data_IF_534838245269
#
_entry.id   IF_534838245269
#
_cell.length_a   1.000
_cell.length_b   1.000
_cell.length_c   1.000
_cell.angle_alpha   90.00
_cell.angle_beta   90.00
_cell.angle_gamma   90.00
#
_symmetry.space_group_name_H-M   'P 1'
#
loop_
_entity.id
_entity.type
_entity.pdbx_description
1 polymer ?
#
# COMPACT_ATOMS: atom_id res chain seq x y z
N UNK A 1 64.71 -26.14 -0.32
CA UNK A 1 63.77 -27.22 -0.68
C UNK A 1 62.76 -26.61 0.61
N UNK A 2 61.56 -26.37 -0.04
CA UNK A 2 59.99 -25.43 0.72
C UNK A 2 59.09 -26.76 1.08
N UNK A 3 58.16 -26.95 2.02
CA UNK A 3 56.97 -25.71 1.73
C UNK A 3 56.44 -24.88 2.87
N UNK A 4 55.02 -24.58 2.48
CA UNK A 4 54.10 -24.18 1.96
C UNK A 4 53.47 -23.11 1.69
N UNK A 5 52.26 -23.15 1.14
CA UNK A 5 51.41 -22.20 0.39
C UNK A 5 50.86 -21.54 1.86
N UNK A 6 49.88 -20.14 1.66
CA UNK A 6 48.78 -19.47 2.49
C UNK A 6 47.22 -20.83 2.48
N UNK A 7 46.45 -19.83 3.98
CA UNK A 7 45.34 -19.37 3.30
C UNK A 7 44.99 -18.00 3.86
N UNK A 8 44.15 -17.59 2.83
CA UNK A 8 43.09 -16.38 3.43
C UNK A 8 42.21 -16.75 4.17
N UNK A 9 41.42 -15.85 5.15
CA UNK A 9 40.03 -15.54 5.32
C UNK A 9 40.22 -14.30 6.27
N UNK A 10 39.58 -13.16 5.56
CA UNK A 10 38.01 -12.96 5.66
C UNK A 10 37.52 -12.27 7.13
N UNK A 11 37.18 -10.90 7.07
CA UNK A 11 35.61 -9.93 7.28
C UNK A 11 35.82 -10.03 9.35
N UNK A 12 35.58 -8.47 9.52
CA UNK A 12 34.71 -8.53 10.16
C UNK A 12 34.23 -6.35 9.73
N UNK A 13 33.26 -6.52 9.41
CA UNK A 13 32.59 -4.98 9.36
C UNK A 13 31.76 -5.42 10.27
N UNK A 14 31.59 -4.37 11.26
CA UNK A 14 30.01 -4.66 12.50
C UNK A 14 29.29 -4.10 11.60
N UNK A 15 27.85 -5.06 11.12
CA UNK A 15 26.72 -4.80 10.75
C UNK A 15 26.06 -4.19 11.57
N UNK A 16 25.49 -2.66 11.98
CA UNK A 16 24.65 -2.08 13.18
C UNK A 16 23.29 -2.96 12.88
N UNK A 17 22.43 -3.78 13.72
CA UNK A 17 21.16 -3.76 13.47
C UNK A 17 20.43 -2.57 13.08
N UNK A 18 19.84 -2.29 12.30
CA UNK A 18 18.60 -1.63 11.88
C UNK A 18 17.43 -1.27 12.83
N UNK A 19 17.37 -0.45 13.11
CA UNK A 19 16.10 -0.56 14.23
C UNK A 19 14.35 -0.73 13.53
N UNK A 20 13.92 -1.77 13.86
CA UNK A 20 13.06 -2.68 14.13
C UNK A 20 11.74 -1.99 13.96
N UNK A 21 11.55 -0.81 13.20
CA UNK A 21 9.72 0.07 12.63
C UNK A 21 8.80 -1.01 12.65
N UNK A 22 7.97 -1.97 13.67
CA UNK A 22 6.50 -2.08 13.56
C UNK A 22 5.48 -1.59 13.11
N UNK A 23 5.96 -1.23 11.80
CA UNK A 23 4.70 -0.08 11.86
C UNK A 23 4.27 -0.65 9.77
N UNK A 24 2.77 -1.55 10.16
CA UNK A 24 1.61 -1.67 9.36
C UNK A 24 1.36 -3.13 9.29
N UNK A 25 1.08 -3.79 10.88
CA UNK A 25 0.35 -4.92 10.30
C UNK A 25 -1.39 -4.22 10.40
N UNK A 26 -1.81 -3.84 9.25
CA UNK A 26 -2.68 -4.42 8.48
C UNK A 26 -3.09 -5.39 8.05
N UNK A 27 -3.38 -6.04 9.14
CA UNK A 27 -3.82 -7.54 8.61
C UNK A 27 -5.53 -7.15 8.30
N UNK A 28 -5.77 -6.92 7.32
CA UNK A 28 -6.99 -7.15 6.55
C UNK A 28 -7.40 -8.42 6.50
N UNK A 29 -8.61 -9.28 7.30
CA UNK A 29 -9.16 -10.51 7.50
C UNK A 29 -10.47 -10.28 6.14
N UNK A 30 -10.46 -10.09 5.33
CA UNK A 30 -11.23 -9.80 4.39
C UNK A 30 -11.80 -11.10 3.22
N UNK A 31 -12.99 -11.44 3.07
CA UNK A 31 -13.61 -12.62 2.54
C UNK A 31 -13.13 -12.31 0.88
N UNK A 32 -12.98 -13.87 0.15
CA UNK A 32 -11.95 -13.42 -0.63
C UNK A 32 -12.90 -13.32 -2.15
N UNK A 33 -13.19 -12.11 -2.53
CA UNK A 33 -14.26 -11.32 -3.01
C UNK A 33 -13.38 -11.47 -4.84
N UNK A 34 -14.38 -11.57 -5.55
CA UNK A 34 -13.83 -12.26 -7.10
C UNK A 34 -13.31 -11.19 -7.65
N UNK A 35 -11.57 -11.68 -7.99
CA UNK A 35 -10.75 -11.58 -9.06
C UNK A 35 -10.77 -9.70 -8.74
N UNK A 36 -10.53 -9.23 -7.91
CA UNK A 36 -9.81 -7.96 -8.19
C UNK A 36 -8.07 -8.02 -7.64
N UNK A 37 -7.81 -7.06 -8.79
CA UNK A 37 -5.74 -7.84 -8.36
C UNK A 37 -5.91 -7.09 -7.07
N UNK A 38 -4.73 -7.91 -6.03
CA UNK A 38 -4.61 -7.24 -4.74
C UNK A 38 -4.29 -5.71 -4.63
N UNK A 39 -3.61 -4.91 -5.69
CA UNK A 39 -3.27 -3.52 -5.90
C UNK A 39 -4.74 -2.53 -6.03
N UNK A 40 -5.91 -3.17 -6.55
CA UNK A 40 -6.99 -2.48 -6.76
C UNK A 40 -7.93 -2.51 -5.52
N UNK A 41 -7.57 -3.76 -4.79
CA UNK A 41 -8.46 -4.10 -3.61
C UNK A 41 -7.77 -2.86 -2.81
N UNK A 42 -6.24 -2.52 -2.37
CA UNK A 42 -6.19 -2.05 -1.61
C UNK A 42 -5.89 0.06 -1.85
N UNK A 43 -5.91 0.24 -3.45
CA UNK A 43 -6.09 1.33 -3.90
C UNK A 43 -7.90 1.53 -3.62
N UNK A 44 -9.12 0.58 -3.42
CA UNK A 44 -10.30 0.86 -3.26
C UNK A 44 -10.71 1.16 -1.05
N UNK A 45 -9.85 0.73 -0.96
CA UNK A 45 -9.25 0.43 0.74
C UNK A 45 -8.69 1.70 0.79
N UNK A 46 -8.12 2.30 0.28
CA UNK A 46 -7.42 4.19 0.82
C UNK A 46 -8.74 4.63 0.37
N UNK A 47 -9.12 4.90 -0.99
CA UNK A 47 -10.23 5.79 -1.41
C UNK A 47 -11.37 5.46 -0.67
N UNK A 48 -12.24 4.34 -0.17
CA UNK A 48 -13.30 4.30 0.72
C UNK A 48 -12.83 5.05 2.26
N UNK A 49 -10.97 4.93 3.00
CA UNK A 49 -10.72 5.48 4.16
C UNK A 49 -11.03 7.05 3.89
N UNK A 50 -10.88 7.38 2.62
CA UNK A 50 -11.06 9.21 2.52
C UNK A 50 -12.62 9.43 2.13
N UNK A 51 -13.15 8.71 1.48
CA UNK A 51 -14.68 8.90 1.26
C UNK A 51 -15.28 9.27 2.79
N UNK A 52 -14.84 8.36 3.53
CA UNK A 52 -15.43 8.26 5.35
C UNK A 52 -15.01 9.47 5.64
N UNK A 53 -13.68 9.63 5.67
CA UNK A 53 -12.89 10.98 6.27
C UNK A 53 -13.46 12.01 6.00
N UNK A 54 -13.77 12.74 4.69
CA UNK A 54 -14.91 13.59 3.77
C UNK A 54 -16.15 13.37 3.83
N UNK A 55 -16.80 12.94 4.43
CA UNK A 55 -18.02 12.52 4.71
C UNK A 55 -19.22 12.43 3.15
N UNK A 56 -18.10 11.57 2.11
CA UNK A 56 -18.55 10.75 1.28
C UNK A 56 -18.16 12.32 0.21
N UNK A 57 -18.01 13.39 0.54
CA UNK A 57 -17.39 14.35 -0.21
C UNK A 57 -16.62 14.45 -1.34
N UNK A 58 -17.35 13.97 -2.15
CA UNK A 58 -16.21 13.33 -3.68
C UNK A 58 -15.36 14.54 -4.15
N UNK A 59 -15.82 15.91 -3.71
CA UNK A 59 -15.32 17.01 -4.54
C UNK A 59 -14.03 17.21 -3.63
N UNK A 60 -14.23 16.84 -2.27
CA UNK A 60 -13.35 17.39 -1.30
C UNK A 60 -12.22 16.16 -1.20
N UNK A 61 -12.95 15.03 -1.75
CA UNK A 61 -11.93 14.26 -1.62
C UNK A 61 -10.85 13.96 -3.23
N UNK A 62 -11.19 14.60 -4.24
CA UNK A 62 -10.40 14.57 -5.35
C UNK A 62 -9.74 15.80 -5.35
N UNK A 63 -10.23 17.14 -4.87
CA UNK A 63 -8.91 18.20 -3.91
C UNK A 63 -7.89 17.95 -3.32
N UNK A 64 -8.55 16.80 -2.49
CA UNK A 64 -7.38 16.18 -1.18
C UNK A 64 -6.37 14.76 -1.88
N UNK A 65 -6.72 14.65 -3.03
CA UNK A 65 -5.69 14.17 -4.21
C UNK A 65 -5.81 14.67 -4.99
N UNK A 66 -5.69 15.40 -5.12
CA UNK A 66 -5.01 16.37 -6.26
C UNK A 66 -5.58 15.80 -7.84
N UNK A 67 -6.83 15.43 -7.49
CA UNK A 67 -7.36 15.29 -9.15
C UNK A 67 -8.82 15.83 -9.03
N UNK A 68 -8.90 15.57 -10.63
CA UNK A 68 -10.10 16.21 -11.18
C UNK A 68 -11.78 15.16 -10.57
N UNK A 69 -12.62 15.34 -10.65
CA UNK A 69 -14.07 14.64 -9.91
C UNK A 69 -14.47 13.55 -11.23
N UNK A 70 -13.76 13.78 -12.48
CA UNK A 70 -13.54 12.85 -13.57
C UNK A 70 -12.59 11.74 -13.25
N UNK A 71 -11.76 12.13 -13.33
CA UNK A 71 -10.95 11.19 -12.87
C UNK A 71 -11.11 10.61 -11.50
N UNK A 72 -11.79 10.81 -10.52
CA UNK A 72 -12.03 10.78 -9.08
C UNK A 72 -13.41 9.33 -9.66
N UNK A 73 -14.48 9.77 -10.32
CA UNK A 73 -15.35 8.95 -10.82
C UNK A 73 -15.07 7.74 -11.72
N UNK A 74 -14.30 7.91 -12.64
CA UNK A 74 -13.08 6.80 -13.35
C UNK A 74 -12.84 5.72 -12.44
N UNK A 75 -12.01 6.39 -11.47
CA UNK A 75 -11.27 5.28 -10.52
C UNK A 75 -12.85 4.78 -9.19
N UNK A 76 -13.55 5.24 -9.49
CA UNK A 76 -14.41 4.57 -8.09
C UNK A 76 -15.41 3.51 -9.05
N UNK A 77 -15.59 3.83 -10.69
CA UNK A 77 -16.53 2.85 -11.45
C UNK A 77 -15.32 1.40 -11.16
N UNK A 78 -13.52 1.81 -11.60
CA UNK A 78 -12.80 0.74 -12.12
C UNK A 78 -12.25 0.02 -10.81
N UNK A 79 -12.85 0.52 -9.82
CA UNK A 79 -12.45 -0.19 -8.61
C UNK A 79 -14.19 -0.70 -8.03
N UNK A 80 -15.35 -0.67 -8.55
CA UNK A 80 -16.41 -1.24 -8.27
C UNK A 80 -17.23 -0.34 -7.05
N UNK A 81 -16.68 0.57 -6.62
CA UNK A 81 -17.38 1.39 -5.21
C UNK A 81 -18.59 2.59 -6.11
N UNK A 82 -19.43 1.82 -5.19
CA UNK A 82 -21.12 2.07 -5.35
C UNK A 82 -20.60 3.36 -4.82
N UNK A 83 -20.91 4.45 -4.57
CA UNK A 83 -21.12 5.41 -4.35
C UNK A 83 -22.63 6.42 -4.14
N UNK A 84 -23.42 5.18 -5.06
CA UNK A 84 -24.96 5.78 -4.90
C UNK A 84 -25.73 4.87 -3.46
N UNK A 85 -24.67 5.06 -2.29
CA UNK A 85 -25.56 4.55 -1.13
C UNK A 85 -25.09 6.07 -0.86
N UNK A 86 -26.22 7.15 -1.06
CA UNK A 86 -26.58 8.28 -0.28
C UNK A 86 -28.18 7.96 -1.09
N UNK A 87 -29.03 7.44 -0.40
CA UNK A 87 -30.62 7.60 -0.57
C UNK A 87 -31.06 7.14 1.14
#
# INVERSE_FOLDING_TARGET
APPASAPAVSSSMPASPAVAVPAAEAADDEPPLPKMNPIQANERQVLLQMLEQYRWNVSNVAKALDVSRNTLYRKLHKLHIDIAHTD
#
